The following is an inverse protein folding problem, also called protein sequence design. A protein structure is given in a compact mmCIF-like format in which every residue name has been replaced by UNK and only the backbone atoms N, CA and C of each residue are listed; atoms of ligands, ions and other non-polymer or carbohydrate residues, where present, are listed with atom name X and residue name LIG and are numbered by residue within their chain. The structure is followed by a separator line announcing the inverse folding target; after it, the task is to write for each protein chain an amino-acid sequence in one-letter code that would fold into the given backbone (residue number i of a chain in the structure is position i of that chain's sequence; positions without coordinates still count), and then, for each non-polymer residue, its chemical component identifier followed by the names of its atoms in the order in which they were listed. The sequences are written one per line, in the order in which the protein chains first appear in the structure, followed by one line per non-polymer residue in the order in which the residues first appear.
data_IF_834583493983
#
_entry.id   IF_834583493983
#
_cell.length_a   1.000
_cell.length_b   1.000
_cell.length_c   1.000
_cell.angle_alpha   90.00
_cell.angle_beta   90.00
_cell.angle_gamma   90.00
#
_symmetry.space_group_name_H-M   'P 1'
#
loop_
_entity.id
_entity.type
_entity.pdbx_description
1 polymer ?
#
# COMPACT_ATOMS: atom_id res chain seq x y z
N UNK A 1 -19.00 30.00 -13.68
CA UNK A 1 -17.67 29.35 -13.63
C UNK A 1 -16.97 29.18 -15.26
N UNK A 2 -15.58 29.11 -14.78
CA UNK A 2 -15.14 29.25 -16.03
C UNK A 2 -15.11 27.55 -17.09
N UNK A 3 -14.76 27.96 -18.28
CA UNK A 3 -14.87 26.54 -18.55
C UNK A 3 -13.60 25.10 -18.09
N UNK A 4 -12.13 25.99 -17.70
CA UNK A 4 -11.37 25.12 -16.73
C UNK A 4 -11.71 24.59 -15.44
N UNK A 5 -12.68 25.55 -14.70
CA UNK A 5 -13.13 25.16 -13.95
C UNK A 5 -13.82 23.77 -13.62
N UNK A 6 -14.96 23.55 -14.53
CA UNK A 6 -15.66 22.47 -15.23
C UNK A 6 -15.04 21.24 -15.33
N UNK A 7 -14.09 21.91 -16.58
CA UNK A 7 -12.78 20.34 -17.09
C UNK A 7 -12.32 19.99 -15.77
N UNK A 8 -11.50 20.46 -14.76
CA UNK A 8 -10.95 19.81 -13.60
C UNK A 8 -11.84 19.53 -12.68
N UNK A 9 -13.09 19.45 -12.13
CA UNK A 9 -14.21 19.24 -11.99
C UNK A 9 -15.02 18.16 -12.41
N UNK A 10 -15.05 17.56 -13.28
CA UNK A 10 -15.10 17.00 -14.59
C UNK A 10 -13.86 15.69 -14.47
N UNK A 11 -12.71 16.07 -14.59
CA UNK A 11 -11.30 15.20 -14.15
C UNK A 11 -11.43 14.89 -12.86
N UNK A 12 -11.39 15.46 -11.81
CA UNK A 12 -11.78 14.89 -10.28
C UNK A 12 -12.41 14.33 -10.01
N UNK A 13 -13.71 14.23 -10.93
CA UNK A 13 -15.40 13.15 -10.27
C UNK A 13 -15.01 12.03 -11.08
N UNK A 14 -14.39 11.96 -12.25
CA UNK A 14 -13.87 10.88 -13.21
C UNK A 14 -12.91 10.10 -12.34
N UNK A 15 -11.75 10.66 -12.16
CA UNK A 15 -10.83 9.92 -11.34
C UNK A 15 -11.43 9.53 -9.90
N UNK A 16 -11.93 10.36 -9.26
CA UNK A 16 -12.58 9.48 -8.01
C UNK A 16 -13.75 8.50 -8.25
N UNK A 17 -14.36 8.22 -9.17
CA UNK A 17 -15.14 7.15 -10.18
C UNK A 17 -14.43 6.24 -9.94
N UNK A 18 -13.61 6.53 -11.22
CA UNK A 18 -12.46 5.02 -11.38
C UNK A 18 -12.02 4.95 -10.11
N UNK A 19 -11.35 5.56 -9.50
CA UNK A 19 -10.45 4.97 -8.38
C UNK A 19 -11.26 4.30 -7.18
N UNK A 20 -12.60 4.76 -7.15
CA UNK A 20 -13.64 3.93 -6.43
C UNK A 20 -14.60 2.47 -6.71
N UNK A 21 -14.63 2.31 -8.46
CA UNK A 21 -14.69 1.77 -8.98
C UNK A 21 -14.00 0.44 -8.73
N UNK A 22 -12.66 0.75 -9.43
CA UNK A 22 -11.31 0.12 -8.54
C UNK A 22 -11.20 -0.50 -7.47
N UNK A 23 -11.38 0.05 -6.60
CA UNK A 23 -11.16 -0.19 -5.05
C UNK A 23 -12.99 -1.28 -4.77
N UNK A 24 -13.56 -1.05 -5.49
CA UNK A 24 -14.72 -1.70 -4.94
C UNK A 24 -14.67 -3.52 -5.51
N UNK A 25 -14.07 -3.01 -6.78
CA UNK A 25 -13.70 -4.50 -7.39
C UNK A 25 -12.29 -4.97 -7.06
N UNK A 26 -12.00 -4.41 -6.61
CA UNK A 26 -10.19 -4.96 -6.22
C UNK A 26 -10.94 -5.55 -4.00
N UNK A 27 -11.71 -5.01 -3.81
CA UNK A 27 -12.47 -6.05 -2.68
C UNK A 27 -13.30 -6.70 -2.46
N UNK A 28 -14.36 -7.02 -3.94
CA UNK A 28 -15.13 -7.99 -4.14
C UNK A 28 -14.48 -9.71 -4.15
N UNK A 29 -13.30 -9.54 -4.89
CA UNK A 29 -12.57 -10.99 -5.31
C UNK A 29 -12.11 -11.35 -4.22
N UNK A 30 -12.56 -11.82 -3.14
CA UNK A 30 -12.52 -13.05 -2.54
C UNK A 30 -10.79 -13.06 -2.17
N UNK A 31 -9.80 -12.47 -1.78
CA UNK A 31 -8.91 -12.41 -0.84
C UNK A 31 -7.47 -12.80 -1.83
N UNK A 32 -7.65 -12.70 -3.21
CA UNK A 32 -6.50 -13.46 -3.98
C UNK A 32 -6.04 -11.77 -4.87
N UNK A 33 -4.46 -11.36 -4.17
CA UNK A 33 -4.08 -10.14 -4.91
C UNK A 33 -3.64 -10.47 -5.97
N UNK A 34 -3.59 -9.63 -7.23
CA UNK A 34 -3.26 -10.01 -8.47
C UNK A 34 -1.75 -9.98 -8.37
N UNK A 35 -0.96 -9.66 -7.30
CA UNK A 35 0.42 -9.04 -7.73
C UNK A 35 1.30 -9.47 -6.21
N UNK A 36 2.65 -9.36 -5.94
CA UNK A 36 3.11 -9.20 -4.77
C UNK A 36 3.07 -7.84 -4.44
N UNK A 37 3.08 -7.03 -5.28
CA UNK A 37 2.94 -5.62 -5.29
C UNK A 37 1.88 -5.11 -4.02
N UNK A 38 0.52 -5.38 -4.59
CA UNK A 38 -0.76 -5.11 -4.36
C UNK A 38 -0.89 -6.45 -3.20
N UNK A 39 -0.49 -6.97 -2.51
CA UNK A 39 -0.65 -8.21 -1.69
C UNK A 39 0.40 -7.26 -0.52
N UNK A 40 1.67 -6.68 -0.80
CA UNK A 40 2.61 -6.04 0.57
C UNK A 40 1.24 -4.59 0.56
N UNK A 41 0.66 -4.34 -0.16
CA UNK A 41 0.33 -3.04 0.35
C UNK A 41 -1.37 -3.48 1.15
N UNK A 42 -2.11 -4.35 0.63
CA UNK A 42 -3.19 -4.90 1.22
C UNK A 42 -2.65 -5.36 2.83
N UNK A 43 -1.19 -6.26 2.84
CA UNK A 43 -1.36 -6.78 4.02
C UNK A 43 -0.60 -5.60 4.67
N UNK A 44 0.18 -4.74 4.50
CA UNK A 44 0.63 -3.38 4.84
C UNK A 44 -0.75 -2.40 5.57
N UNK A 45 -1.48 -2.29 4.88
CA UNK A 45 -3.07 -1.33 5.50
C UNK A 45 -3.82 -1.99 6.50
N UNK A 46 -3.62 -3.21 6.25
CA UNK A 46 -4.85 -3.97 7.06
C UNK A 46 -3.38 -3.52 8.22
N UNK A 47 -2.44 -4.56 8.65
CA UNK A 47 -1.49 -4.43 9.42
C UNK A 47 -1.37 -2.86 9.92
N UNK A 48 -1.44 -1.93 9.70
CA UNK A 48 -1.54 -0.24 10.28
C UNK A 48 -2.68 -0.14 10.69
N UNK A 49 -4.40 -0.59 10.45
CA UNK A 49 -5.77 -0.54 10.74
C UNK A 49 -5.87 -0.92 12.03
N UNK A 50 -4.98 -2.38 11.90
CA UNK A 50 -4.75 -2.97 13.36
C UNK A 50 -4.06 -3.08 14.57
N UNK A 51 -2.63 -2.36 14.05
CA UNK A 51 -2.03 -1.95 15.07
C UNK A 51 -1.26 -0.44 15.00
N UNK A 52 -1.61 0.27 14.09
CA UNK A 52 -1.30 2.20 13.78
C UNK A 52 0.20 2.08 13.51
N UNK A 53 1.11 0.80 12.60
CA UNK A 53 2.26 1.03 11.99
C UNK A 53 2.20 0.50 11.04
N UNK A 54 3.28 0.17 10.24
CA UNK A 54 3.69 -0.69 8.91
C UNK A 54 4.82 -1.62 9.18
N UNK A 55 5.43 -1.31 10.55
CA UNK A 55 7.02 -2.36 10.59
C UNK A 55 5.98 -3.64 11.09
N UNK A 56 5.98 -4.41 10.41
CA UNK A 56 5.75 -6.07 10.67
C UNK A 56 6.81 -6.42 11.35
N UNK A 57 6.72 -7.05 12.84
CA UNK A 57 7.94 -7.48 13.25
C UNK A 57 7.69 -9.31 13.08
N UNK A 58 9.06 -9.52 12.46
CA UNK A 58 9.34 -10.77 11.92
C UNK A 58 10.19 -11.13 12.16
N UNK A 59 10.11 -12.45 13.29
CA UNK A 59 11.57 -12.75 14.15
C UNK A 59 12.42 -13.01 13.43
N UNK A 60 12.30 -14.09 11.66
CA UNK A 60 13.09 -13.98 11.40
C UNK A 60 14.33 -13.00 10.56
N UNK A 61 13.94 -11.57 10.69
CA UNK A 61 14.32 -10.69 10.36
C UNK A 61 15.73 -10.48 10.33
N UNK A 62 15.97 -10.65 11.58
CA UNK A 62 16.95 -10.05 12.44
C UNK A 62 18.26 -11.48 12.48
N UNK A 63 18.04 -12.66 11.91
CA UNK A 63 18.83 -13.58 11.81
C UNK A 63 19.00 -13.66 10.28
N UNK A 64 17.87 -13.43 9.40
CA UNK A 64 17.96 -13.15 7.86
C UNK A 64 17.24 -12.26 6.90
N UNK A 65 18.05 -11.10 7.41
CA UNK A 65 17.65 -9.82 6.81
C UNK A 65 17.26 -10.07 5.37
N UNK A 66 17.76 -10.99 4.65
CA UNK A 66 18.10 -11.05 3.22
C UNK A 66 16.55 -12.01 2.42
N UNK A 67 16.07 -12.66 3.86
CA UNK A 67 14.82 -13.35 3.43
C UNK A 67 13.28 -12.72 3.38
N UNK A 68 13.26 -12.01 2.90
CA UNK A 68 11.84 -11.28 2.57
C UNK A 68 11.30 -11.32 1.43
N UNK A 69 10.00 -11.13 1.63
CA UNK A 69 8.98 -11.27 0.00
C UNK A 69 9.46 -10.48 -0.24
N UNK A 70 9.06 -10.23 -1.88
CA UNK A 70 9.91 -9.33 -2.84
C UNK A 70 9.61 -7.59 -3.14
N UNK A 71 8.05 -7.93 -2.05
CA UNK A 71 7.48 -6.09 -2.33
C UNK A 71 7.95 -6.08 -0.40
N UNK A 72 8.73 -6.44 -0.06
CA UNK A 72 8.99 -6.33 1.53
C UNK A 72 10.50 -5.83 1.57
N UNK A 73 10.63 -5.38 2.47
CA UNK A 73 12.58 -4.88 2.85
C UNK A 73 12.67 -4.97 4.16
N UNK A 74 13.58 -5.95 4.67
CA UNK A 74 14.08 -5.77 5.98
C UNK A 74 14.68 -4.58 6.68
N UNK A 75 14.24 -4.22 8.01
CA UNK A 75 14.52 -2.47 8.46
C UNK A 75 14.76 -2.93 10.65
N UNK A 76 15.84 -3.04 10.67
CA UNK A 76 15.99 -3.37 11.75
C UNK A 76 15.27 -5.12 12.57
N UNK A 77 14.83 -4.58 13.54
CA UNK A 77 13.81 -6.21 13.47
C UNK A 77 12.17 -6.40 13.17
N UNK A 78 12.00 -5.57 11.87
CA UNK A 78 11.05 -5.35 11.04
C UNK A 78 11.01 -5.51 9.66
N UNK A 79 9.67 -5.84 9.03
CA UNK A 79 9.76 -6.11 7.73
C UNK A 79 9.02 -4.56 7.37
N UNK A 80 9.03 -4.07 6.26
CA UNK A 80 8.46 -2.87 5.78
C UNK A 80 8.02 -3.14 4.42
N UNK A 81 6.65 -2.46 3.73
CA UNK A 81 6.51 -2.33 2.31
C UNK A 81 7.37 -1.92 1.46
N UNK A 82 7.49 -2.17 0.10
CA UNK A 82 8.27 -1.51 -1.00
C UNK A 82 7.39 -0.84 -2.11
N UNK A 83 5.95 -1.19 -1.78
CA UNK A 83 4.94 -1.42 -3.20
C UNK A 83 4.68 -0.38 -3.59
N UNK A 84 5.21 0.89 -3.36
CA UNK A 84 5.36 2.75 -3.54
C UNK A 84 6.62 3.07 -3.55
N UNK A 85 7.33 3.95 -4.66
CA UNK A 85 8.26 4.77 -4.00
C UNK A 85 8.02 5.23 -3.18
N UNK A 86 9.29 5.61 -2.48
CA UNK A 86 8.73 6.29 -1.43
C UNK A 86 8.38 6.34 0.06
N UNK A 87 7.78 4.97 0.22
CA UNK A 87 6.94 4.45 1.17
C UNK A 87 7.83 4.19 2.32
N UNK A 88 9.05 3.15 2.03
CA UNK A 88 10.22 2.97 2.99
C UNK A 88 10.35 4.41 3.57
N UNK A 89 11.09 5.44 3.32
CA UNK A 89 11.47 6.67 3.81
C UNK A 89 10.33 7.74 4.51
N UNK A 90 8.63 7.40 4.00
CA UNK A 90 7.97 7.96 4.31
C UNK A 90 6.75 7.13 5.78
N UNK A 91 7.68 6.03 6.10
CA UNK A 91 7.29 4.61 6.83
C UNK A 91 8.76 4.71 7.62
N UNK A 92 9.72 4.83 7.49
CA UNK A 92 10.90 4.95 8.19
C UNK A 92 10.83 6.59 9.47
N UNK A 93 9.88 7.11 9.64
CA UNK A 93 10.02 8.42 9.99
C UNK A 93 8.83 8.28 10.62
N UNK A 94 7.88 7.44 11.05
CA UNK A 94 6.25 7.05 11.69
C UNK A 94 6.89 6.44 12.58
#
# INVERSE_FOLDING_TARGET
MGSRTRAMLLFTSVTLLLGAGFFALSVSGGGVFLSPDETAVAVAARFLGEHGTFRIAEPLVSDHSWLHPRSFVSTGDAMVPVGFLGMPFLMAGI
#
